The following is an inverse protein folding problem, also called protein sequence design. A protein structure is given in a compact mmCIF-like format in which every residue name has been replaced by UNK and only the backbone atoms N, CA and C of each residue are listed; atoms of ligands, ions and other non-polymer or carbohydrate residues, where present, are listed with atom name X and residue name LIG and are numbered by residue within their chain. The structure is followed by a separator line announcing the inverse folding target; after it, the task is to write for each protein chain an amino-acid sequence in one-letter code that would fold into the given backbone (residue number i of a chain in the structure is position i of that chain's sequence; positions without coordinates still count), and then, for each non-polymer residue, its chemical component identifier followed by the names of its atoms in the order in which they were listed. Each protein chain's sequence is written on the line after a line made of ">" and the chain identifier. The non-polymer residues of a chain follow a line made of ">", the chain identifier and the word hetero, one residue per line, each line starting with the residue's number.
data_IF_212177382360
#
_entry.id   IF_212177382360
#
_cell.length_a   1.000
_cell.length_b   1.000
_cell.length_c   1.000
_cell.angle_alpha   90.00
_cell.angle_beta   90.00
_cell.angle_gamma   90.00
#
_symmetry.space_group_name_H-M   'P 1'
#
loop_
_entity.id
_entity.type
_entity.pdbx_description
1 polymer ?
#
# COMPACT_ATOMS: atom_id res chain seq x y z
N UNK A 1 -1.46 -8.01 4.08
CA UNK A 1 -1.25 -5.69 3.65
C UNK A 1 0.41 -5.98 2.95
N UNK A 2 1.23 -6.67 3.19
CA UNK A 2 2.73 -6.27 2.15
C UNK A 2 2.42 -6.94 1.02
N UNK A 3 1.99 -7.27 0.69
CA UNK A 3 1.46 -8.21 -0.64
C UNK A 3 0.93 -7.62 -1.46
N UNK A 4 -0.34 -6.58 -0.94
CA UNK A 4 -0.99 -5.73 -1.53
C UNK A 4 -0.44 -4.33 -1.68
N UNK A 5 0.11 -3.64 -0.90
CA UNK A 5 1.14 -2.69 -1.39
C UNK A 5 2.08 -2.92 -2.29
N UNK A 6 2.44 -4.31 -2.98
CA UNK A 6 3.42 -4.89 -4.08
C UNK A 6 2.38 -4.38 -5.22
N UNK A 7 0.98 -5.01 -5.28
CA UNK A 7 0.48 -5.23 -6.15
C UNK A 7 -0.44 -4.07 -6.84
N UNK A 8 -0.60 -3.05 -5.70
CA UNK A 8 -0.95 -1.74 -6.03
C UNK A 8 0.05 -0.93 -7.03
N UNK A 9 1.28 -1.22 -7.25
CA UNK A 9 2.38 -0.86 -8.25
C UNK A 9 2.18 -2.00 -9.20
N UNK A 10 2.09 -2.99 -9.00
CA UNK A 10 1.46 -4.08 -10.19
C UNK A 10 0.74 -3.69 -11.41
N UNK A 11 -0.41 -3.23 -10.75
CA UNK A 11 -1.23 -3.08 -10.86
C UNK A 11 -2.64 -2.62 -10.11
N UNK A 12 -3.58 -1.46 -11.61
CA UNK A 12 -4.80 -1.05 -10.94
C UNK A 12 -5.34 -1.43 -12.65
N UNK A 13 -6.64 -0.76 -12.17
CA UNK A 13 -8.33 -0.38 -12.95
C UNK A 13 -7.56 0.46 -14.50
N UNK A 14 -7.07 1.66 -13.80
CA UNK A 14 -6.63 2.50 -14.85
C UNK A 14 -4.67 2.31 -15.21
N UNK A 15 -4.28 1.93 -14.78
CA UNK A 15 -2.45 1.58 -14.59
C UNK A 15 -2.14 0.07 -13.99
N UNK A 16 -2.49 -0.47 -15.47
CA UNK A 16 -2.13 -2.23 -15.51
C UNK A 16 -0.59 -2.71 -15.86
N UNK A 17 0.05 -3.43 -15.33
CA UNK A 17 1.26 -3.70 -16.07
C UNK A 17 2.38 -3.00 -16.08
N UNK A 18 2.71 -2.24 -14.44
CA UNK A 18 3.41 -0.88 -13.86
C UNK A 18 3.26 -0.18 -14.75
N UNK A 19 2.28 0.48 -15.52
CA UNK A 19 1.69 1.65 -16.23
C UNK A 19 2.30 2.50 -15.11
N UNK A 20 1.86 2.42 -13.67
CA UNK A 20 1.89 3.51 -12.93
C UNK A 20 3.16 4.10 -12.81
N UNK A 21 3.79 3.01 -12.32
CA UNK A 21 5.79 3.07 -12.13
C UNK A 21 6.32 4.02 -13.71
N UNK A 22 6.23 3.56 -14.59
CA UNK A 22 5.95 4.33 -15.69
C UNK A 22 5.67 5.29 -16.13
N UNK A 23 4.49 5.76 -16.11
CA UNK A 23 4.16 7.37 -15.91
C UNK A 23 4.63 8.05 -15.52
N UNK A 24 4.94 7.75 -13.92
CA UNK A 24 5.95 8.80 -12.91
C UNK A 24 7.45 8.68 -13.85
N UNK A 25 7.72 7.84 -14.47
CA UNK A 25 8.90 7.66 -14.89
C UNK A 25 9.36 8.59 -16.02
N UNK A 26 8.58 8.96 -16.59
CA UNK A 26 8.09 9.52 -18.17
C UNK A 26 8.12 11.09 -17.70
N UNK A 27 7.89 11.55 -16.27
CA UNK A 27 7.91 12.88 -15.86
C UNK A 27 9.36 13.22 -14.94
N UNK A 28 10.05 12.29 -15.08
CA UNK A 28 11.08 12.49 -14.70
C UNK A 28 11.29 11.89 -13.09
N UNK A 29 10.21 11.53 -12.96
CA UNK A 29 10.38 10.41 -11.42
C UNK A 29 10.65 8.98 -11.45
N UNK A 30 11.78 8.53 -10.38
CA UNK A 30 12.35 6.92 -10.34
C UNK A 30 12.34 6.38 -9.04
N UNK A 31 11.64 5.03 -9.02
CA UNK A 31 11.68 3.96 -8.30
C UNK A 31 12.36 3.98 -6.88
N UNK A 32 11.94 4.31 -5.72
CA UNK A 32 12.59 4.27 -4.79
C UNK A 32 12.94 6.10 -4.64
N UNK A 33 13.94 6.26 -4.69
CA UNK A 33 14.15 7.97 -4.96
C UNK A 33 12.80 8.83 -4.46
N UNK A 34 12.09 8.61 -5.41
CA UNK A 34 10.64 9.43 -5.29
C UNK A 34 9.39 8.76 -5.43
N UNK A 35 9.46 7.60 -5.74
CA UNK A 35 8.23 6.41 -5.55
C UNK A 35 8.44 5.36 -4.16
N UNK A 36 8.16 5.30 -3.35
CA UNK A 36 8.08 4.53 -2.06
C UNK A 36 6.65 3.82 -1.64
N UNK A 37 7.28 2.88 -1.02
CA UNK A 37 5.79 2.37 -0.18
C UNK A 37 6.59 1.61 1.05
N UNK A 38 5.82 1.37 1.94
CA UNK A 38 6.23 0.74 3.32
C UNK A 38 4.68 0.45 3.74
N UNK A 39 5.05 -1.22 4.65
CA UNK A 39 4.15 -2.00 5.09
C UNK A 39 4.67 -2.36 6.65
N UNK A 40 4.17 -1.21 7.71
CA UNK A 40 3.93 -1.47 8.83
C UNK A 40 3.61 -2.52 9.71
N UNK A 41 3.21 -2.78 11.12
CA UNK A 41 2.62 -3.33 12.01
C UNK A 41 1.10 -2.84 11.71
N UNK A 42 0.81 -1.22 11.70
CA UNK A 42 -0.42 -0.21 12.03
C UNK A 42 -0.58 0.09 10.64
N UNK A 43 -0.18 0.79 9.83
CA UNK A 43 0.06 1.15 8.77
C UNK A 43 0.30 0.37 7.26
N UNK A 44 -0.14 0.68 6.31
CA UNK A 44 0.64 0.47 5.22
C UNK A 44 0.47 2.22 3.85
N UNK A 45 1.74 3.02 3.85
CA UNK A 45 1.81 4.46 3.39
C UNK A 45 1.99 4.36 1.92
N UNK A 46 2.11 4.60 1.01
CA UNK A 46 2.16 5.35 -0.38
C UNK A 46 2.69 6.41 -0.10
N UNK A 47 4.14 6.68 -0.71
CA UNK A 47 4.99 8.13 -1.04
C UNK A 47 4.89 8.53 -2.77
N UNK A 48 4.79 9.51 -3.08
CA UNK A 48 4.93 10.31 -4.42
C UNK A 48 5.28 11.36 -4.38
N UNK A 49 6.45 11.60 -4.53
CA UNK A 49 7.27 12.87 -5.26
C UNK A 49 7.44 13.45 -6.61
N UNK A 50 6.60 14.95 -6.82
CA UNK A 50 6.53 14.95 -7.63
C UNK A 50 6.65 16.62 -8.12
N UNK A 51 6.77 17.13 -8.73
CA UNK A 51 6.91 18.74 -9.25
C UNK A 51 5.87 19.43 -8.39
N UNK A 52 5.59 20.02 -7.64
CA UNK A 52 4.26 20.93 -7.46
C UNK A 52 4.55 22.50 -8.32
N UNK A 53 4.91 22.39 -9.51
CA UNK A 53 4.55 23.82 -10.79
C UNK A 53 3.95 22.79 -11.42
N UNK A 54 4.58 21.61 -11.84
CA UNK A 54 4.12 20.70 -13.07
C UNK A 54 2.18 20.52 -12.65
N UNK A 55 1.20 20.81 -13.14
CA UNK A 55 -0.42 20.39 -13.22
C UNK A 55 -0.09 19.21 -13.31
N UNK A 56 0.41 18.85 -14.70
CA UNK A 56 0.12 17.18 -15.56
C UNK A 56 0.81 16.24 -14.11
N UNK A 57 1.72 16.22 -13.39
CA UNK A 57 2.44 15.39 -12.43
C UNK A 57 1.15 15.61 -11.51
N UNK A 58 1.11 16.39 -10.97
CA UNK A 58 0.50 16.93 -9.89
C UNK A 58 -1.45 15.70 -9.82
N UNK A 59 -1.81 15.99 -11.12
CA UNK A 59 -2.65 15.04 -11.48
C UNK A 59 -2.65 13.90 -11.43
N UNK A 60 -2.03 13.32 -12.41
CA UNK A 60 -1.03 11.77 -12.47
C UNK A 60 -0.59 11.03 -10.99
N UNK A 61 -0.11 11.80 -10.12
CA UNK A 61 0.14 11.18 -8.82
C UNK A 61 -1.00 11.31 -7.76
N UNK A 62 -2.34 12.12 -8.00
CA UNK A 62 -3.59 11.62 -6.98
C UNK A 62 -3.96 10.51 -7.93
N UNK A 63 -4.36 10.81 -9.48
CA UNK A 63 -4.76 9.83 -10.08
C UNK A 63 -4.41 8.28 -9.68
N UNK A 64 -3.27 7.93 -9.77
CA UNK A 64 -2.57 6.52 -9.15
C UNK A 64 -2.57 6.76 -7.78
N UNK A 65 -2.60 7.69 -6.32
CA UNK A 65 -2.90 7.17 -5.22
C UNK A 65 -4.56 7.00 -5.40
N UNK A 66 -5.38 7.72 -5.69
CA UNK A 66 -6.74 6.87 -6.02
C UNK A 66 -6.53 5.97 -6.70
N UNK A 67 -6.00 5.13 -7.50
CA UNK A 67 -5.97 3.75 -7.99
C UNK A 67 -5.61 2.82 -7.24
N UNK A 68 -4.57 3.27 -6.09
CA UNK A 68 -4.02 2.68 -5.23
C UNK A 68 -4.86 1.81 -3.59
N UNK A 69 -5.69 3.25 -3.86
CA UNK A 69 -7.09 3.38 -2.67
C UNK A 69 -7.89 2.74 -3.24
N UNK A 70 -8.74 2.69 -4.54
CA UNK A 70 -10.08 2.29 -4.73
C UNK A 70 -10.00 1.25 -5.93
N UNK A 71 -8.62 1.32 -6.61
CA UNK A 71 -8.64 0.36 -8.04
C UNK A 71 -7.62 -0.61 -8.01
N UNK A 72 -7.23 -1.15 -7.04
CA UNK A 72 -6.11 -2.44 -7.06
C UNK A 72 -6.53 -3.70 -7.75
N UNK A 73 -6.09 -4.25 -8.79
CA UNK A 73 -7.01 -5.37 -9.15
C UNK A 73 -6.47 -6.66 -8.63
N UNK A 74 -5.00 -7.20 -8.25
CA UNK A 74 -5.06 -8.08 -8.14
C UNK A 74 -5.46 -9.47 -8.65
N UNK A 75 -5.01 -9.20 -9.77
CA UNK A 75 -5.85 -10.67 -10.56
C UNK A 75 -4.83 -11.42 -10.44
N UNK A 76 -5.23 -12.76 -11.05
CA UNK A 76 -4.77 -13.91 -10.28
C UNK A 76 -3.02 -13.98 -10.61
N UNK A 77 -3.11 -13.71 -12.12
CA UNK A 77 -1.81 -13.72 -12.64
C UNK A 77 -0.92 -12.63 -11.95
N UNK A 78 -1.52 -11.56 -11.35
CA UNK A 78 -0.42 -10.42 -10.87
C UNK A 78 0.01 -11.34 -9.84
N UNK A 79 -0.79 -12.02 -8.81
CA UNK A 79 -0.58 -12.13 -7.74
C UNK A 79 0.73 -13.14 -7.67
N UNK A 80 0.26 -14.58 -8.50
CA UNK A 80 1.11 -15.07 -8.63
C UNK A 80 2.60 -14.77 -9.84
N UNK A 81 2.43 -13.70 -10.52
CA UNK A 81 3.79 -12.85 -10.47
C UNK A 81 4.48 -12.11 -9.64
N UNK A 82 3.97 -12.07 -8.38
CA UNK A 82 4.52 -11.08 -7.46
C UNK A 82 5.11 -11.88 -6.26
N UNK A 83 4.41 -13.42 -6.26
CA UNK A 83 4.65 -14.09 -5.13
C UNK A 83 6.55 -14.48 -4.78
N UNK A 84 7.18 -14.73 -6.45
CA UNK A 84 8.34 -15.14 -5.87
C UNK A 84 9.32 -13.80 -5.54
N UNK A 85 8.61 -12.45 -6.02
CA UNK A 85 9.07 -11.21 -5.31
C UNK A 85 9.59 -10.91 -3.87
N UNK A 86 8.09 -11.10 -3.77
CA UNK A 86 8.16 -11.18 -2.00
C UNK A 86 9.00 -12.15 -0.89
N UNK A 87 8.78 -13.45 -1.80
CA UNK A 87 9.61 -14.64 -1.54
C UNK A 87 10.95 -14.33 -1.10
N UNK A 88 11.62 -13.79 -2.28
CA UNK A 88 13.09 -13.39 -2.71
C UNK A 88 13.35 -12.50 -1.32
N UNK A 89 12.56 -11.54 -1.11
CA UNK A 89 12.86 -10.32 -0.33
C UNK A 89 12.28 -10.39 1.02
N UNK A 90 11.71 -11.87 1.24
CA UNK A 90 11.60 -12.48 2.92
C UNK A 90 13.08 -13.45 2.91
N UNK A 91 13.65 -14.01 1.39
CA UNK A 91 14.70 -14.75 2.07
C UNK A 91 15.83 -13.60 2.43
N UNK A 92 15.96 -12.75 1.51
CA UNK A 92 17.19 -11.95 1.87
C UNK A 92 17.04 -10.76 3.37
N UNK A 93 16.22 -11.32 3.76
CA UNK A 93 16.03 -10.64 5.65
C UNK A 93 16.62 -11.08 6.48
N UNK A 94 17.19 -12.68 5.77
CA UNK A 94 16.84 -13.82 7.30
C UNK A 94 18.77 -13.81 7.83
N UNK A 95 19.32 -12.73 7.31
CA UNK A 95 20.25 -12.35 8.25
C UNK A 95 20.58 -12.50 9.97
N UNK A 96 21.66 -12.63 10.43
CA UNK A 96 21.47 -12.88 11.62
C UNK A 96 20.97 -11.36 12.50
N UNK A 97 21.22 -10.09 11.66
CA UNK A 97 20.60 -9.21 12.69
C UNK A 97 19.25 -8.99 12.90
N UNK A 98 18.60 -9.99 11.86
CA UNK A 98 16.87 -9.77 11.44
C UNK A 98 16.94 -11.51 12.56
N UNK A 99 17.28 -12.33 12.70
CA UNK A 99 16.81 -13.27 13.53
C UNK A 99 16.80 -12.90 15.15
N UNK A 100 18.13 -12.27 15.09
CA UNK A 100 18.06 -11.61 16.65
C UNK A 100 17.39 -10.67 16.87
N UNK A 101 16.73 -9.64 15.73
CA UNK A 101 15.35 -8.79 15.62
C UNK A 101 14.12 -9.24 16.49
N UNK A 102 13.67 -10.85 15.58
CA UNK A 102 12.52 -10.95 15.74
C UNK A 102 12.73 -11.83 16.68
N UNK A 103 13.68 -12.54 17.61
CA UNK A 103 13.29 -13.41 19.00
C UNK A 103 13.63 -12.19 19.78
N UNK A 104 13.80 -10.60 19.84
CA UNK A 104 13.71 -9.82 20.81
C UNK A 104 12.27 -9.00 21.13
N UNK A 105 11.69 -9.23 19.13
CA UNK A 105 10.41 -8.49 19.10
C UNK A 105 9.20 -9.65 19.52
N UNK A 106 9.69 -11.00 19.61
CA UNK A 106 8.46 -11.80 20.54
C UNK A 106 9.06 -12.05 21.74
N UNK A 107 9.57 -11.49 22.07
CA UNK A 107 9.72 -11.50 23.79
C UNK A 107 9.15 -10.17 24.33
N UNK A 108 9.32 -9.14 23.80
CA UNK A 108 9.04 -7.75 24.20
C UNK A 108 7.34 -7.72 23.75
N UNK A 109 6.89 -8.16 22.76
CA UNK A 109 4.91 -7.95 22.17
C UNK A 109 4.96 -9.13 22.83
N UNK A 110 5.12 -10.42 23.89
CA UNK A 110 4.78 -11.87 24.15
C UNK A 110 3.60 -11.32 24.45
N UNK A 111 2.12 -11.94 24.16
CA UNK A 111 0.45 -11.83 24.99
C UNK A 111 -0.06 -10.88 23.78
N UNK A 112 0.51 -10.32 22.48
CA UNK A 112 0.14 -9.72 21.82
C UNK A 112 0.00 -10.06 20.43
N UNK A 113 -1.04 -9.57 19.51
CA UNK A 113 -0.80 -9.96 18.47
C UNK A 113 0.31 -9.98 17.29
N UNK A 114 1.09 -8.44 18.22
CA UNK A 114 2.44 -7.67 17.72
C UNK A 114 3.36 -8.82 17.42
N UNK A 115 3.32 -9.69 18.57
CA UNK A 115 4.48 -11.01 18.64
C UNK A 115 4.38 -12.02 17.26
N UNK A 116 3.38 -11.83 16.72
CA UNK A 116 2.60 -12.79 15.37
C UNK A 116 2.36 -12.78 14.28
N UNK A 117 2.47 -11.06 14.04
CA UNK A 117 1.83 -10.14 13.16
C UNK A 117 3.09 -9.44 12.42
N UNK A 118 4.68 -9.80 12.10
CA UNK A 118 5.39 -9.23 11.33
C UNK A 118 4.90 -9.13 10.11
N UNK A 119 5.20 -7.87 9.90
CA UNK A 119 4.99 -7.20 8.23
C UNK A 119 5.26 -8.21 6.64
N UNK A 120 6.34 -8.70 6.95
CA UNK A 120 6.88 -9.58 5.81
C UNK A 120 6.02 -11.01 5.67
N UNK A 121 5.35 -11.22 6.56
CA UNK A 121 4.28 -12.38 6.82
C UNK A 121 5.43 -13.78 7.49
N UNK A 122 4.67 -14.74 6.94
CA UNK A 122 5.18 -16.24 6.87
C UNK A 122 5.45 -17.17 5.71
N UNK A 123 6.45 -17.62 5.16
CA UNK A 123 6.81 -18.43 4.29
C UNK A 123 5.46 -19.28 3.87
N UNK A 124 4.65 -19.60 4.48
CA UNK A 124 3.13 -20.59 4.36
C UNK A 124 2.00 -19.63 3.55
N UNK A 125 2.09 -17.89 4.03
CA UNK A 125 1.19 -17.34 3.96
C UNK A 125 1.55 -16.41 2.26
N UNK A 126 3.11 -16.36 2.27
CA UNK A 126 3.55 -16.09 0.52
C UNK A 126 3.37 -17.19 -0.23
N UNK A 127 3.83 -18.06 0.03
CA UNK A 127 3.41 -19.41 -1.16
C UNK A 127 2.49 -19.52 -1.27
N UNK A 128 1.38 -19.46 -0.78
CA UNK A 128 0.10 -20.26 -0.65
C UNK A 128 -1.20 -19.25 -0.61
N UNK A 129 -1.09 -17.65 -0.44
CA UNK A 129 -2.22 -16.86 -0.43
C UNK A 129 -2.69 -17.38 -2.08
N UNK A 130 -4.31 -17.34 -1.87
CA UNK A 130 -4.67 -16.90 -3.31
C UNK A 130 -4.86 -15.50 -3.65
N UNK A 131 -4.90 -15.53 -4.57
CA UNK A 131 -5.15 -13.87 -5.25
C UNK A 131 -6.89 -13.49 -4.56
N UNK A 132 -8.01 -14.04 -4.61
CA UNK A 132 -8.43 -13.79 -3.64
C UNK A 132 -8.94 -13.40 -2.50
N UNK A 133 -8.18 -14.01 -1.31
CA UNK A 133 -7.33 -13.47 0.25
C UNK A 133 -7.06 -12.44 0.14
N UNK A 134 -6.13 -12.07 -1.29
CA UNK A 134 -5.93 -10.57 -1.33
C UNK A 134 -6.84 -9.44 -1.31
N UNK A 135 -7.98 -9.88 -2.40
CA UNK A 135 -8.78 -8.71 -2.97
C UNK A 135 -9.85 -8.80 -1.90
N UNK A 136 -10.13 -9.85 -0.88
CA UNK A 136 -10.79 -9.78 0.50
C UNK A 136 -10.43 -8.73 1.32
N UNK A 137 -8.97 -8.88 1.73
CA UNK A 137 -8.06 -7.96 2.12
C UNK A 137 -8.45 -6.33 2.20
N UNK A 138 -7.96 -6.25 0.54
CA UNK A 138 -7.76 -4.89 0.24
C UNK A 138 -9.48 -4.16 0.77
N UNK A 139 -10.61 -5.06 0.34
CA UNK A 139 -11.97 -4.59 0.56
C UNK A 139 -12.12 -4.29 1.61
N UNK A 140 -12.10 -5.00 2.19
CA UNK A 140 -12.10 -4.92 4.12
C UNK A 140 -11.03 -3.64 4.59
N UNK A 141 -10.03 -3.46 4.02
CA UNK A 141 -9.38 -2.34 4.78
C UNK A 141 -8.64 -1.11 4.21
N UNK A 142 -9.02 -0.99 2.58
CA UNK A 142 -8.77 -0.53 2.08
C UNK A 142 -10.20 0.52 1.42
N UNK A 143 -10.83 1.27 2.72
CA UNK A 143 -11.53 2.19 3.03
C UNK A 143 -11.12 3.30 2.93
N UNK A 144 -12.35 4.41 2.51
CA UNK A 144 -12.24 5.79 2.73
C UNK A 144 -12.08 6.28 4.22
N UNK A 145 -12.95 5.77 5.28
CA UNK A 145 -13.00 6.29 6.36
C UNK A 145 -11.95 5.74 7.05
N UNK A 146 -11.01 4.95 6.37
CA UNK A 146 -10.06 4.47 7.51
C UNK A 146 -8.42 4.59 6.67
N UNK A 147 -8.73 6.06 5.79
CA UNK A 147 -7.71 6.63 5.14
C UNK A 147 -7.39 7.70 5.14
N UNK A 148 -6.15 8.36 5.02
CA UNK A 148 -5.56 9.71 5.04
C UNK A 148 -5.39 10.17 3.93
N UNK A 149 -5.05 11.28 3.42
CA UNK A 149 -3.81 11.78 2.40
C UNK A 149 -3.40 13.06 3.22
N UNK A 150 -2.36 12.97 2.95
CA UNK A 150 -1.03 13.95 3.37
C UNK A 150 -0.59 14.66 1.88
N UNK A 151 -0.29 15.75 2.11
CA UNK A 151 0.42 16.52 0.85
C UNK A 151 1.30 17.97 1.67
N UNK A 152 2.79 17.73 1.37
CA UNK A 152 3.68 18.46 2.08
C UNK A 152 4.38 18.64 0.84
N UNK A 153 4.45 20.32 0.78
CA UNK A 153 5.57 20.77 -0.15
C UNK A 153 5.04 22.42 -0.12
N UNK A 154 5.86 22.76 -1.11
CA UNK A 154 5.79 24.33 -1.94
C UNK A 154 4.13 24.20 -2.98
N UNK A 155 3.20 23.83 -2.67
CA UNK A 155 2.17 24.28 -3.18
C UNK A 155 1.45 25.41 -2.94
N UNK A 156 1.22 26.25 -4.26
CA UNK A 156 1.62 27.71 -4.04
C UNK A 156 -0.73 28.27 -4.08
N UNK A 157 -0.94 27.18 -4.21
CA UNK A 157 -2.06 27.26 -4.38
C UNK A 157 -2.92 26.24 -3.96
N UNK A 158 -3.81 26.58 -2.56
CA UNK A 158 -4.46 25.21 -1.69
C UNK A 158 -5.84 25.12 -3.01
N UNK A 159 -6.46 25.64 -3.43
CA UNK A 159 -7.57 25.25 -4.51
C UNK A 159 -7.19 24.26 -5.52
N UNK A 160 -6.14 24.30 -5.99
CA UNK A 160 -5.41 23.26 -6.99
C UNK A 160 -5.67 21.55 -6.52
N UNK A 161 -5.43 21.68 -4.64
CA UNK A 161 -5.31 20.35 -4.35
C UNK A 161 -6.98 20.24 -3.71
N UNK A 162 -7.68 21.10 -3.20
CA UNK A 162 -9.25 20.95 -3.03
C UNK A 162 -9.66 20.32 -4.70
N UNK A 163 -9.73 20.73 -5.52
CA UNK A 163 -10.11 20.44 -7.06
C UNK A 163 -9.53 18.70 -6.96
N UNK A 164 -8.26 18.79 -7.16
CA UNK A 164 -7.41 17.33 -7.42
C UNK A 164 -8.49 16.43 -6.37
N UNK A 165 -8.44 16.74 -4.97
CA UNK A 165 -9.00 15.69 -3.88
C UNK A 165 -10.67 15.80 -4.59
N UNK A 166 -11.13 15.96 -4.10
CA UNK A 166 -12.72 16.04 -5.31
C UNK A 166 -12.20 15.58 -6.28
N UNK A 167 -11.76 15.66 -7.50
CA UNK A 167 -11.64 14.87 -8.20
C UNK A 167 -11.62 12.91 -8.29
N UNK A 168 -10.41 13.12 -7.58
CA UNK A 168 -9.92 11.83 -7.82
C UNK A 168 -10.21 10.72 -6.29
N UNK A 169 -10.51 11.66 -5.21
CA UNK A 169 -10.87 10.81 -4.01
C UNK A 169 -12.71 11.24 -3.17
N UNK A 170 -13.30 12.05 -4.07
CA UNK A 170 -14.97 12.11 -3.48
C UNK A 170 -15.36 11.58 -4.80
N UNK A 171 -15.43 11.72 -5.53
CA UNK A 171 -16.44 12.07 -7.41
C UNK A 171 -16.38 10.47 -7.36
N UNK A 172 -15.57 9.64 -7.22
CA UNK A 172 -15.49 7.97 -7.43
C UNK A 172 -15.20 7.34 -6.14
N UNK A 173 -15.52 7.82 -4.94
CA UNK A 173 -15.06 7.30 -3.88
C UNK A 173 -16.15 5.77 -3.87
N UNK A 174 -15.75 4.78 -3.27
CA UNK A 174 -16.76 3.94 -2.78
C UNK A 174 -17.10 4.12 -1.61
N UNK A 175 -18.66 4.30 -1.46
CA UNK A 175 -19.45 3.96 -0.19
C UNK A 175 -18.85 3.27 0.59
N UNK A 176 -18.74 3.04 1.64
CA UNK A 176 -17.95 2.78 3.22
C UNK A 176 -18.86 1.48 3.18
N UNK A 177 -18.68 0.31 3.42
CA UNK A 177 -19.75 -0.43 4.23
C UNK A 177 -19.73 -0.74 5.31
N UNK A 178 -20.46 -0.71 5.89
CA UNK A 178 -21.34 -0.52 7.53
C UNK A 178 -20.00 -0.81 8.02
N UNK A 179 -19.27 0.00 9.41
CA UNK A 179 -18.51 -0.84 10.02
C UNK A 179 -18.38 -1.93 10.86
N UNK A 180 -17.82 -2.94 10.63
CA UNK A 180 -17.99 -4.05 11.50
C UNK A 180 -17.60 -3.14 13.12
N UNK A 181 -18.34 -3.64 13.89
CA UNK A 181 -18.41 -2.87 15.30
C UNK A 181 -17.11 -3.15 15.65
N UNK A 182 -16.47 -2.28 15.95
CA UNK A 182 -15.22 -2.21 16.60
C UNK A 182 -15.22 -3.60 17.98
N UNK A 183 -14.88 -4.98 17.63
CA UNK A 183 -14.88 -5.62 18.96
C UNK A 183 -13.09 -5.68 19.08
N UNK A 184 -12.24 -4.74 19.79
CA UNK A 184 -11.10 -4.62 20.26
C UNK A 184 -10.43 -6.15 20.66
N UNK A 185 -9.77 -6.86 20.76
CA UNK A 185 -10.06 -7.92 21.75
C UNK A 185 -9.78 -7.36 23.20
N UNK A 186 -10.21 -7.97 23.82
CA UNK A 186 -10.73 -7.60 25.41
C UNK A 186 -9.23 -8.61 25.53
N UNK A 187 -8.00 -6.96 26.13
CA UNK A 187 -6.94 -7.63 27.22
C UNK A 187 -7.33 -9.27 27.61
N UNK A 188 -6.51 -9.95 27.67
CA UNK A 188 -6.72 -10.99 28.70
C UNK A 188 -5.73 -10.46 29.63
#
# INVERSE_FOLDING_TARGET
>A
AHLLEHLAFRGTRDFPDFAAVKALERLGSSFGPHQNAYTGTDETVYQLQVPSDDPEAMDLAFQILANFAYHITARDDEVDAERPIVWEEWRQRQGAAWRNCVHEWKTLYSGSQYAVRLPIGIQETIEGTPAQRARDFYQEHYRPDRMALAVVGDVPNKRILQTLIHKWFVADAPSPPPSPGSSMPTPM
#
